data_IF_014978277486
#
_entry.id   IF_014978277486
#
_cell.length_a   1.000
_cell.length_b   1.000
_cell.length_c   1.000
_cell.angle_alpha   90.00
_cell.angle_beta   90.00
_cell.angle_gamma   90.00
#
_symmetry.space_group_name_H-M   'P 1'
#
loop_
_entity.id
_entity.type
_entity.pdbx_description
1 polymer ?
#
# COMPACT_ATOMS: atom_id res chain seq x y z
N UNK A 1 28.71 9.85 -29.84
CA UNK A 1 28.30 9.49 -28.89
C UNK A 1 28.41 8.05 -28.60
N UNK A 2 29.62 7.56 -27.73
CA UNK A 2 29.42 5.97 -27.04
C UNK A 2 28.43 5.73 -25.94
N UNK A 3 27.35 4.94 -26.54
CA UNK A 3 26.49 4.86 -25.54
C UNK A 3 27.45 3.94 -24.41
N UNK A 4 27.33 4.42 -23.64
CA UNK A 4 27.81 3.87 -22.31
C UNK A 4 26.65 3.47 -22.00
N UNK A 5 27.01 1.66 -22.07
CA UNK A 5 26.07 1.23 -21.58
C UNK A 5 26.17 0.42 -20.62
N UNK A 6 25.54 1.09 -19.37
CA UNK A 6 25.62 0.61 -17.83
C UNK A 6 25.49 -1.18 -17.95
N UNK A 7 26.68 -1.60 -17.66
CA UNK A 7 26.78 -3.17 -17.41
C UNK A 7 25.30 -3.11 -15.93
N UNK A 8 23.98 -3.46 -16.54
CA UNK A 8 23.28 -4.17 -15.92
C UNK A 8 23.56 -5.00 -14.62
N UNK A 9 23.81 -4.69 -13.12
CA UNK A 9 24.67 -5.66 -12.49
C UNK A 9 23.13 -6.24 -11.79
N UNK A 10 22.58 -7.26 -12.16
CA UNK A 10 21.55 -7.34 -11.14
C UNK A 10 21.80 -7.43 -9.80
N UNK A 11 22.43 -8.05 -9.18
CA UNK A 11 22.93 -8.72 -7.77
C UNK A 11 23.24 -6.96 -7.27
N UNK A 12 23.81 -5.93 -7.92
CA UNK A 12 23.94 -4.69 -7.44
C UNK A 12 22.21 -3.99 -7.11
N UNK A 13 21.64 -4.31 -7.96
CA UNK A 13 20.08 -3.10 -7.93
C UNK A 13 19.10 -4.16 -7.12
N UNK A 14 19.62 -5.61 -6.84
CA UNK A 14 18.27 -6.10 -5.95
C UNK A 14 18.64 -5.73 -4.91
N UNK A 15 19.97 -5.89 -4.45
CA UNK A 15 20.69 -5.52 -3.07
C UNK A 15 20.11 -3.72 -2.48
N UNK A 16 20.39 -2.92 -3.72
CA UNK A 16 20.01 -1.69 -3.38
C UNK A 16 18.42 -1.33 -2.95
N UNK A 17 17.55 -2.22 -3.69
CA UNK A 17 15.98 -2.28 -3.79
C UNK A 17 15.99 -3.22 -2.36
N UNK A 18 16.72 -4.17 -1.64
CA UNK A 18 16.52 -4.69 -0.54
C UNK A 18 16.63 -3.65 0.51
N UNK A 19 17.81 -2.69 0.31
CA UNK A 19 18.17 -1.97 1.62
C UNK A 19 17.32 -0.81 1.38
N UNK A 20 16.66 -0.58 0.67
CA UNK A 20 15.62 0.93 0.59
C UNK A 20 14.62 0.40 1.24
N UNK A 21 14.26 -0.87 0.15
CA UNK A 21 12.87 -2.17 1.18
C UNK A 21 13.13 -2.22 2.48
N UNK A 22 13.92 -2.52 3.31
CA UNK A 22 14.19 -2.91 4.56
C UNK A 22 14.35 -1.61 5.51
N UNK A 23 14.83 -0.22 5.34
CA UNK A 23 14.90 1.35 5.42
C UNK A 23 13.65 1.71 5.58
N UNK A 24 12.38 1.69 3.98
CA UNK A 24 11.18 2.20 4.44
C UNK A 24 10.47 0.98 5.34
N UNK A 25 10.62 0.50 5.18
CA UNK A 25 9.88 -1.12 6.37
C UNK A 25 9.87 -0.73 7.79
N UNK A 26 11.34 -0.23 8.30
CA UNK A 26 11.92 -0.23 9.54
C UNK A 26 11.26 1.34 9.82
N UNK A 27 11.24 2.25 8.96
CA UNK A 27 10.63 3.95 9.11
C UNK A 27 9.04 3.79 9.18
N UNK A 28 8.69 2.72 8.64
CA UNK A 28 6.84 2.56 8.49
C UNK A 28 6.62 2.66 9.86
N UNK A 29 7.50 1.03 10.47
CA UNK A 29 6.44 0.46 11.49
C UNK A 29 6.86 1.67 12.77
N UNK A 30 8.18 2.44 12.70
CA UNK A 30 8.75 3.45 13.96
C UNK A 30 7.49 4.25 13.83
N UNK A 31 7.24 5.09 12.55
CA UNK A 31 5.93 6.22 11.98
C UNK A 31 4.72 5.81 12.84
N UNK A 32 4.25 4.83 12.45
CA UNK A 32 2.93 4.59 12.84
C UNK A 32 2.29 4.96 11.80
N UNK A 33 0.84 5.56 12.60
CA UNK A 33 0.15 6.64 11.69
C UNK A 33 0.38 7.64 11.33
N UNK A 34 1.71 8.59 11.98
CA UNK A 34 2.16 9.54 11.32
C UNK A 34 2.48 8.87 9.73
N UNK A 35 3.61 7.93 9.82
CA UNK A 35 3.81 7.25 8.69
C UNK A 35 2.44 7.37 7.04
N UNK A 36 1.69 7.02 8.17
CA UNK A 36 0.30 6.63 6.62
C UNK A 36 0.11 8.54 6.30
N UNK A 37 0.01 9.47 7.31
CA UNK A 37 -0.36 10.88 6.87
C UNK A 37 0.59 11.50 6.08
N UNK A 38 2.18 11.08 6.07
CA UNK A 38 3.10 11.32 5.32
C UNK A 38 3.01 10.81 4.20
N UNK A 39 2.79 9.60 3.92
CA UNK A 39 2.35 9.08 2.65
C UNK A 39 1.58 9.54 1.84
N UNK A 40 0.13 9.93 2.59
CA UNK A 40 -1.05 10.52 2.27
C UNK A 40 -0.97 12.30 1.54
N UNK A 41 0.23 13.14 2.27
CA UNK A 41 0.71 14.32 1.83
C UNK A 41 1.29 14.16 0.96
N UNK A 42 2.09 13.29 0.52
CA UNK A 42 3.54 13.26 -0.50
C UNK A 42 2.56 12.32 -1.36
N UNK A 43 1.55 11.64 -1.47
CA UNK A 43 0.57 11.53 -2.86
C UNK A 43 0.08 12.58 -2.90
N UNK A 44 -0.73 13.51 -1.87
CA UNK A 44 -1.72 14.44 -2.50
C UNK A 44 -0.79 15.34 -3.05
N UNK A 45 0.62 16.09 -2.94
CA UNK A 45 1.45 16.68 -3.92
C UNK A 45 1.90 16.41 -4.95
N UNK A 46 1.96 14.91 -5.02
CA UNK A 46 2.29 14.52 -6.61
C UNK A 46 0.61 14.48 -7.04
N UNK A 47 -0.41 13.87 -6.72
CA UNK A 47 -1.58 14.57 -7.72
C UNK A 47 -2.00 15.75 -8.21
N UNK A 48 -2.15 17.04 -7.10
CA UNK A 48 -1.55 18.01 -7.85
C UNK A 48 -0.75 18.60 -8.71
N UNK A 49 0.90 18.03 -8.37
CA UNK A 49 1.55 18.04 -9.75
C UNK A 49 1.06 17.90 -10.98
N UNK A 50 0.71 16.67 -11.03
CA UNK A 50 -0.08 15.78 -12.07
C UNK A 50 -1.47 16.61 -12.66
N UNK A 51 -1.80 17.11 -11.57
CA UNK A 51 -3.21 17.52 -12.00
C UNK A 51 -3.42 18.83 -12.51
N UNK A 52 -2.29 19.75 -12.30
CA UNK A 52 -1.64 20.97 -12.85
C UNK A 52 -0.77 20.80 -14.49
N UNK A 53 -0.02 19.91 -14.81
CA UNK A 53 0.40 19.27 -15.51
C UNK A 53 -0.42 18.91 -16.90
N UNK A 54 -1.66 18.10 -16.15
CA UNK A 54 -2.79 18.02 -17.11
C UNK A 54 -3.51 18.89 -17.35
N UNK A 55 -3.78 19.46 -16.62
CA UNK A 55 -4.71 20.72 -16.89
C UNK A 55 -3.84 22.23 -17.81
N UNK A 56 -2.69 21.75 -17.89
CA UNK A 56 -2.20 22.47 -19.17
C UNK A 56 -2.06 21.76 -20.80
N UNK A 57 -2.16 20.73 -20.87
CA UNK A 57 -2.34 19.75 -21.61
C UNK A 57 -3.47 19.64 -22.33
N UNK A 58 -4.85 19.91 -21.29
CA UNK A 58 -5.86 19.91 -21.60
C UNK A 58 -6.44 21.02 -21.83
N UNK A 59 -5.88 22.49 -21.63
CA UNK A 59 -5.95 23.58 -22.20
C UNK A 59 -5.85 23.85 -23.64
N UNK A 60 -4.72 22.96 -24.07
CA UNK A 60 -4.29 22.93 -25.73
C UNK A 60 -5.02 22.19 -26.45
N UNK A 61 -5.48 21.26 -25.49
CA UNK A 61 -6.03 20.07 -27.09
C UNK A 61 -7.78 20.49 -26.87
N UNK A 62 -8.50 21.66 -25.92
CA UNK A 62 -9.60 22.00 -25.66
C UNK A 62 -11.17 20.87 -25.58
N UNK A 63 -10.27 20.06 -24.61
CA UNK A 63 -11.09 18.82 -24.56
C UNK A 63 -11.88 18.93 -22.86
N UNK A 64 -13.31 19.54 -23.06
CA UNK A 64 -13.70 20.39 -21.68
C UNK A 64 -13.85 19.08 -20.15
N UNK A 65 -14.03 17.82 -20.93
CA UNK A 65 -14.30 16.69 -19.80
C UNK A 65 -12.83 16.84 -19.34
N UNK A 66 -11.77 16.77 -20.20
CA UNK A 66 -10.02 16.84 -19.47
C UNK A 66 -9.94 17.79 -18.59
N UNK A 67 -10.08 19.15 -18.66
CA UNK A 67 -9.82 20.60 -18.00
C UNK A 67 -11.24 20.21 -17.02
N UNK A 68 -12.19 19.55 -16.78
CA UNK A 68 -12.72 19.32 -14.99
C UNK A 68 -11.68 17.91 -14.58
N UNK A 69 -11.62 17.04 -15.02
CA UNK A 69 -10.91 15.72 -14.78
C UNK A 69 -9.49 15.89 -14.13
N UNK A 70 -9.14 17.21 -14.78
CA UNK A 70 -7.85 17.89 -13.90
C UNK A 70 -7.91 18.63 -12.85
N UNK A 71 -9.01 19.32 -12.89
CA UNK A 71 -9.46 20.33 -11.66
C UNK A 71 -9.71 19.49 -10.57
N UNK A 72 -10.65 18.12 -10.78
CA UNK A 72 -10.70 17.47 -9.71
C UNK A 72 -10.00 16.63 -8.80
N UNK A 73 -8.60 16.39 -9.61
CA UNK A 73 -7.37 15.79 -9.66
C UNK A 73 -6.86 16.55 -8.39
N UNK A 74 -6.49 17.78 -8.62
CA UNK A 74 -6.28 18.94 -8.07
C UNK A 74 -6.65 19.34 -6.88
N UNK A 75 -8.49 19.16 -6.63
CA UNK A 75 -9.08 19.35 -5.66
C UNK A 75 -8.70 18.28 -4.37
N UNK A 76 -8.35 17.29 -5.04
CA UNK A 76 -8.77 15.76 -4.40
C UNK A 76 -7.17 15.88 -3.78
N UNK A 77 -6.06 16.37 -5.21
CA UNK A 77 -4.83 16.34 -4.27
C UNK A 77 -4.67 17.42 -3.19
N UNK A 78 -5.10 18.37 -3.49
CA UNK A 78 -5.44 20.03 -2.08
C UNK A 78 -5.98 18.84 -0.78
N UNK A 79 -7.12 18.28 -0.98
CA UNK A 79 -7.98 17.63 0.04
C UNK A 79 -6.50 16.71 0.71
N UNK A 80 -6.27 15.81 0.36
CA UNK A 80 -5.21 14.84 0.84
C UNK A 80 -4.29 16.10 1.76
N UNK A 81 -3.43 16.96 1.38
CA UNK A 81 -2.39 17.66 2.08
C UNK A 81 -3.02 18.30 3.25
N UNK A 82 -4.23 18.74 3.12
CA UNK A 82 -5.26 19.53 4.33
C UNK A 82 -5.88 18.86 5.18
N UNK A 83 -6.60 17.53 5.13
CA UNK A 83 -7.10 16.71 6.31
C UNK A 83 -6.44 15.61 6.13
N UNK A 84 -5.25 15.37 5.78
CA UNK A 84 -4.89 13.84 5.64
C UNK A 84 -5.33 12.64 6.80
N UNK A 85 -5.66 13.35 7.92
CA UNK A 85 -6.53 12.55 9.18
C UNK A 85 -7.63 12.06 8.99
N UNK A 86 -8.44 13.03 8.35
CA UNK A 86 -10.03 12.66 8.09
C UNK A 86 -10.05 11.44 6.48
N UNK A 87 -8.82 11.30 5.64
CA UNK A 87 -8.25 10.40 4.94
C UNK A 87 -7.93 8.91 5.16
N UNK A 88 -7.24 9.37 6.49
CA UNK A 88 -6.33 8.16 7.09
C UNK A 88 -7.85 7.56 8.22
N UNK A 89 -9.08 7.98 8.57
CA UNK A 89 -9.76 7.48 9.17
C UNK A 89 -11.06 6.88 8.24
N UNK A 90 -10.96 7.08 7.30
CA UNK A 90 -11.71 6.81 5.57
C UNK A 90 -11.02 5.38 5.36
N UNK A 91 -9.88 5.62 4.97
CA UNK A 91 -9.18 4.86 4.47
C UNK A 91 -9.44 2.89 5.78
N UNK A 92 -8.88 3.82 7.14
CA UNK A 92 -9.27 2.49 7.85
C UNK A 92 -10.63 2.12 7.52
N UNK A 93 -11.78 2.78 7.80
CA UNK A 93 -13.03 2.18 7.79
C UNK A 93 -13.29 1.51 6.76
N UNK A 94 -12.24 2.02 5.57
CA UNK A 94 -12.92 0.85 4.39
C UNK A 94 -12.31 -0.61 4.32
N UNK A 95 -10.92 -0.35 5.11
CA UNK A 95 -10.02 -1.68 5.40
C UNK A 95 -10.95 -2.24 6.75
N UNK A 96 -11.44 -1.51 7.55
CA UNK A 96 -12.33 -2.40 8.43
C UNK A 96 -13.22 -3.10 8.17
N UNK A 97 -14.09 -2.46 7.31
CA UNK A 97 -15.63 -3.18 6.38
C UNK A 97 -15.03 -4.30 5.53
N UNK A 98 -13.68 -3.84 4.77
CA UNK A 98 -13.43 -4.77 4.26
C UNK A 98 -12.85 -6.39 4.90
N UNK A 99 -12.26 -5.99 6.17
CA UNK A 99 -11.90 -7.33 6.80
C UNK A 99 -13.08 -8.07 7.63
N UNK A 100 -14.77 -7.26 7.80
CA UNK A 100 -15.95 -7.93 7.90
C UNK A 100 -16.25 -8.84 6.95
N UNK A 101 -16.29 -8.23 5.45
CA UNK A 101 -16.92 -9.00 4.31
C UNK A 101 -15.91 -10.04 3.98
N UNK A 102 -14.44 -9.92 4.00
CA UNK A 102 -13.33 -10.84 3.94
C UNK A 102 -14.04 -12.06 4.65
N UNK A 103 -13.99 -11.90 6.19
CA UNK A 103 -14.43 -12.85 7.42
C UNK A 103 -15.75 -13.69 7.05
N UNK A 104 -16.84 -12.53 6.73
CA UNK A 104 -18.33 -12.94 6.73
C UNK A 104 -18.37 -14.21 5.33
N UNK A 105 -17.55 -13.92 3.98
CA UNK A 105 -17.24 -14.83 2.91
C UNK A 105 -16.47 -15.72 3.58
N UNK A 106 -15.30 -15.75 4.19
CA UNK A 106 -14.98 -16.89 4.96
C UNK A 106 -15.65 -17.97 5.85
N UNK A 107 -16.68 -17.88 6.37
CA UNK A 107 -17.53 -17.95 7.34
C UNK A 107 -18.61 -18.73 6.11
N UNK A 108 -18.69 -18.15 5.28
CA UNK A 108 -20.09 -18.12 4.58
C UNK A 108 -19.64 -19.95 2.94
N UNK A 109 -18.23 -19.67 3.16
CA UNK A 109 -17.71 -20.86 2.14
C UNK A 109 -17.96 -22.49 2.62
N UNK A 110 -18.58 -22.19 3.52
CA UNK A 110 -18.96 -23.45 4.26
C UNK A 110 -19.65 -24.35 3.22
N UNK A 111 -20.44 -23.56 2.53
CA UNK A 111 -21.29 -24.78 1.22
C UNK A 111 -20.74 -24.13 -0.05
N UNK A 112 -19.65 -23.96 -0.53
CA UNK A 112 -19.30 -23.12 -2.16
C UNK A 112 -18.18 -23.79 -2.19
N UNK A 113 -18.21 -24.75 -3.04
CA UNK A 113 -17.15 -25.89 -3.69
C UNK A 113 -15.85 -25.03 -4.23
N UNK A 114 -15.47 -23.72 -3.85
CA UNK A 114 -14.32 -23.10 -3.80
C UNK A 114 -13.18 -23.38 -2.74
N UNK A 115 -12.69 -24.81 -2.52
CA UNK A 115 -11.72 -25.21 -1.94
C UNK A 115 -10.51 -24.24 -1.82
N UNK A 116 -10.19 -22.85 -1.30
CA UNK A 116 -9.09 -22.72 -1.41
C UNK A 116 -8.42 -23.43 -0.28
N UNK A 117 -7.25 -24.34 -1.17
CA UNK A 117 -6.25 -25.51 -0.72
C UNK A 117 -6.41 -26.03 0.77
N UNK A 118 -7.27 -27.30 0.63
CA UNK A 118 -6.95 -28.23 1.80
C UNK A 118 -6.75 -27.67 3.32
N UNK A 119 -7.26 -26.46 3.96
CA UNK A 119 -7.04 -26.31 5.14
C UNK A 119 -8.39 -26.91 5.53
N UNK A 120 -8.30 -27.60 6.69
CA UNK A 120 -9.75 -28.06 7.72
C UNK A 120 -10.66 -27.32 7.21
N UNK A 121 -12.02 -27.31 6.75
CA UNK A 121 -13.38 -26.16 7.32
C UNK A 121 -13.28 -25.46 8.51
N UNK A 122 -12.85 -26.21 9.50
CA UNK A 122 -13.35 -25.13 10.98
C UNK A 122 -12.04 -24.03 10.64
N UNK A 123 -10.93 -24.23 9.75
CA UNK A 123 -9.82 -23.03 9.77
C UNK A 123 -10.79 -22.01 9.24
N UNK A 124 -11.08 -22.30 7.98
CA UNK A 124 -11.74 -20.95 7.29
C UNK A 124 -12.95 -20.44 8.32
N UNK A 125 -13.15 -20.56 9.16
CA UNK A 125 -14.56 -20.45 9.93
C UNK A 125 -13.89 -19.62 10.86
N UNK A 126 -13.27 -20.21 11.57
CA UNK A 126 -12.02 -19.57 12.80
C UNK A 126 -11.58 -18.25 11.93
N UNK A 127 -10.78 -18.47 10.91
CA UNK A 127 -9.92 -17.14 10.05
C UNK A 127 -11.07 -16.35 9.99
N UNK A 128 -12.48 -16.68 9.33
CA UNK A 128 -13.31 -15.80 8.94
C UNK A 128 -13.79 -14.77 10.22
N UNK A 129 -14.66 -15.55 11.29
CA UNK A 129 -14.59 -14.82 13.04
C UNK A 129 -13.66 -14.07 13.06
N UNK A 130 -12.55 -14.82 13.15
CA UNK A 130 -11.02 -13.72 13.63
C UNK A 130 -11.22 -12.07 12.51
N UNK A 131 -11.63 -12.46 11.38
CA UNK A 131 -11.26 -11.22 10.51
C UNK A 131 -12.71 -9.88 10.81
N UNK A 132 -13.99 -10.74 11.05
CA UNK A 132 -14.93 -10.01 11.39
C UNK A 132 -14.86 -9.19 12.96
N UNK A 133 -14.04 -10.30 13.61
CA UNK A 133 -13.94 -9.15 15.30
C UNK A 133 -12.84 -8.30 15.40
N UNK A 134 -11.80 -8.37 14.31
CA UNK A 134 -10.99 -7.51 13.81
C UNK A 134 -11.49 -6.14 13.04
N UNK A 135 -12.44 -6.37 12.03
CA UNK A 135 -12.95 -5.43 11.76
C UNK A 135 -14.18 -4.43 12.39
N UNK A 136 -14.69 -5.48 13.53
CA UNK A 136 -15.46 -4.64 14.33
C UNK A 136 -14.60 -3.51 15.33
N UNK A 137 -13.65 -3.81 16.16
CA UNK A 137 -12.72 -3.75 16.45
C UNK A 137 -12.00 -2.37 15.87
N UNK A 138 -11.59 -2.57 14.80
CA UNK A 138 -11.03 -1.75 14.02
C UNK A 138 -12.00 -0.28 13.68
N UNK A 139 -13.41 -0.52 13.41
CA UNK A 139 -14.26 0.68 13.59
C UNK A 139 -14.73 1.55 14.57
N UNK A 140 -14.17 0.75 15.83
CA UNK A 140 -14.46 1.59 17.28
C UNK A 140 -13.23 2.33 16.99
N UNK A 141 -12.05 1.73 16.85
CA UNK A 141 -10.77 2.86 16.84
C UNK A 141 -10.01 2.69 15.97
N UNK A 142 -10.35 3.80 14.82
CA UNK A 142 -10.09 3.80 13.76
C UNK A 142 -8.34 4.14 14.08
N UNK A 143 -8.05 5.34 14.86
CA UNK A 143 -6.50 5.83 14.94
C UNK A 143 -5.65 4.67 15.40
N UNK A 144 -6.13 3.89 16.50
CA UNK A 144 -4.93 2.88 16.65
C UNK A 144 -4.81 1.65 16.21
N UNK A 145 -6.15 1.62 15.12
CA UNK A 145 -5.99 0.27 13.79
C UNK A 145 -4.91 1.09 13.08
N UNK A 146 -4.93 2.12 12.36
CA UNK A 146 -3.83 2.94 11.63
C UNK A 146 -2.41 2.32 12.50
N UNK A 147 -2.35 2.44 13.23
CA UNK A 147 -0.50 2.49 14.07
C UNK A 147 -0.64 0.54 13.73
N UNK A 148 -1.45 -0.04 13.85
CA UNK A 148 -0.93 -1.38 14.00
C UNK A 148 -1.06 -1.97 12.50
N UNK A 149 -1.55 -1.21 11.78
CA UNK A 149 -1.95 -1.71 10.36
C UNK A 149 -0.40 -1.18 10.00
N UNK A 150 0.30 -0.44 10.13
CA UNK A 150 1.27 0.55 9.71
C UNK A 150 2.45 -0.36 10.20
N UNK A 151 2.58 -0.63 11.30
CA UNK A 151 3.45 -1.62 12.25
C UNK A 151 3.43 -2.65 11.22
N UNK A 152 2.22 -3.42 10.92
CA UNK A 152 2.41 -5.32 10.41
C UNK A 152 2.92 -4.45 8.91
N UNK A 153 2.20 -3.57 8.17
CA UNK A 153 2.95 -3.57 6.78
C UNK A 153 4.51 -2.95 7.16
N UNK A 154 4.68 -2.54 7.73
CA UNK A 154 6.60 -2.06 8.11
C UNK A 154 6.93 -2.90 7.91
N UNK A 155 6.65 -3.93 9.11
CA UNK A 155 7.13 -5.08 9.34
C UNK A 155 7.37 -5.91 8.30
N UNK A 156 5.91 -6.46 7.55
CA UNK A 156 6.42 -6.90 6.08
C UNK A 156 7.26 -6.79 5.44
N UNK A 157 7.24 -5.39 5.19
CA UNK A 157 8.08 -4.30 3.69
C UNK A 157 9.63 -4.72 4.27
N UNK A 158 9.88 -4.99 5.68
CA UNK A 158 11.36 -4.99 6.39
C UNK A 158 11.90 -6.16 6.25
N UNK A 159 10.42 -6.85 6.08
CA UNK A 159 11.37 -8.86 6.19
C UNK A 159 11.16 -9.46 4.64
N UNK A 160 10.67 -8.23 3.60
CA UNK A 160 10.93 -8.73 2.02
C UNK A 160 12.11 -8.10 1.85
N UNK A 161 12.56 -7.01 2.50
CA UNK A 161 13.67 -6.33 2.09
C UNK A 161 14.15 -7.37 2.56
N UNK A 162 15.15 -7.99 3.58
CA UNK A 162 16.29 -8.72 4.32
C UNK A 162 15.72 -9.99 3.38
N UNK A 163 14.90 -10.41 2.79
CA UNK A 163 15.06 -11.71 1.93
C UNK A 163 15.50 -11.02 0.28
N UNK A 164 15.15 -10.10 -0.28
CA UNK A 164 15.93 -9.47 -1.10
C UNK A 164 17.20 -9.06 -1.05
N UNK A 165 17.93 -9.00 0.03
CA UNK A 165 19.57 -8.74 0.39
C UNK A 165 19.64 -10.27 0.50
N UNK A 166 19.59 -11.29 1.10
CA UNK A 166 19.65 -12.64 0.89
C UNK A 166 19.83 -13.15 -0.53
N UNK A 167 18.94 -12.81 -1.34
CA UNK A 167 18.79 -13.28 -2.40
C UNK A 167 19.98 -12.45 -3.82
N UNK A 168 19.84 -11.00 -3.08
CA UNK A 168 21.05 -10.33 -3.72
C UNK A 168 22.25 -11.05 -3.76
N UNK A 169 23.06 -11.54 -2.78
CA UNK A 169 23.96 -12.28 -1.90
C UNK A 169 24.31 -13.86 -2.56
N UNK A 170 23.18 -14.80 -2.96
CA UNK A 170 22.88 -15.46 -3.79
C UNK A 170 23.04 -15.66 -5.39
N UNK A 171 22.66 -14.11 -5.68
CA UNK A 171 23.03 -13.79 -6.91
C UNK A 171 24.72 -13.52 -7.13
N UNK A 172 25.08 -12.35 -6.40
CA UNK A 172 26.51 -12.56 -6.46
C UNK A 172 27.13 -14.09 -6.36
N UNK A 173 26.86 -14.74 -5.89
CA UNK A 173 27.61 -16.27 -5.63
C UNK A 173 27.43 -16.70 -7.03
N UNK A 174 26.61 -16.48 -8.13
CA UNK A 174 26.33 -17.37 -9.12
C UNK A 174 26.91 -16.64 -10.68
N UNK A 175 26.90 -15.26 -10.23
CA UNK A 175 27.58 -14.20 -11.18
C UNK A 175 29.06 -13.69 -10.93
N UNK A 176 29.68 -14.40 -10.00
CA UNK A 176 30.90 -14.09 -9.53
C UNK A 176 31.49 -15.42 -9.57
#
# INVERSE_FOLDING_TARGET
MEVVIEKFNPWKDTLLMGIFMLIIGVLLAVLKADGLRWILIIAGVFMVVVGILSMIGTVQSKFAVGSAMALITILIGVALILLPNFFQDVLMAILAIALIVIGIINVMEINSGYAVAAGSKAVSVIVGVVLIVLGVYAILNLEGTADIVMIIIGVLIAVMGLLRIIGAYNLKKIFD
#
